data_IF_737539864337
#
_entry.id   IF_737539864337
#
_cell.length_a   1.000
_cell.length_b   1.000
_cell.length_c   1.000
_cell.angle_alpha   90.00
_cell.angle_beta   90.00
_cell.angle_gamma   90.00
#
_symmetry.space_group_name_H-M   'P 1'
#
loop_
_entity.id
_entity.type
_entity.pdbx_description
1 polymer ?
#
# COMPACT_ATOMS: atom_id res chain seq x y z
N UNK A 1 4.49 -12.00 20.86
CA UNK A 1 5.02 -11.49 22.33
C UNK A 1 5.14 -12.65 22.82
N UNK A 2 4.27 -13.61 23.94
CA UNK A 2 4.53 -14.35 24.83
C UNK A 2 5.09 -15.46 24.20
N UNK A 3 5.60 -15.89 23.02
CA UNK A 3 6.57 -17.11 22.63
C UNK A 3 7.90 -16.56 22.94
N UNK A 4 8.32 -14.85 22.11
CA UNK A 4 9.63 -14.37 22.65
C UNK A 4 9.65 -14.25 24.13
N UNK A 5 8.88 -13.69 24.77
CA UNK A 5 9.29 -13.85 26.91
C UNK A 5 9.35 -15.24 27.00
N UNK A 6 8.86 -16.51 26.44
CA UNK A 6 9.31 -17.25 26.78
C UNK A 6 10.71 -17.95 26.46
N UNK A 7 11.17 -17.96 25.23
CA UNK A 7 12.46 -18.04 24.73
C UNK A 7 13.36 -16.60 25.69
N UNK A 8 13.03 -16.19 25.78
CA UNK A 8 13.40 -15.07 26.57
C UNK A 8 14.19 -15.48 28.23
N UNK A 9 12.69 -15.96 28.49
CA UNK A 9 12.88 -16.74 30.04
C UNK A 9 13.76 -17.70 29.79
N UNK A 10 13.48 -18.59 28.83
CA UNK A 10 14.15 -19.84 28.48
C UNK A 10 16.04 -19.82 28.65
N UNK A 11 16.43 -18.44 27.73
CA UNK A 11 17.74 -18.27 27.71
C UNK A 11 18.37 -17.45 28.81
N UNK A 12 17.74 -16.66 30.04
CA UNK A 12 18.24 -16.12 31.03
C UNK A 12 19.17 -16.95 31.34
N UNK A 13 19.78 -18.24 32.07
CA UNK A 13 21.46 -18.74 32.57
C UNK A 13 21.70 -18.65 31.31
N UNK A 14 22.25 -18.13 29.97
CA UNK A 14 23.08 -17.54 29.36
C UNK A 14 23.81 -16.32 29.71
N UNK A 15 22.53 -15.88 30.48
CA UNK A 15 22.93 -13.97 30.06
C UNK A 15 23.91 -14.10 30.98
N UNK A 16 25.10 -13.16 30.65
CA UNK A 16 26.06 -12.07 31.22
C UNK A 16 25.51 -10.79 31.71
N UNK A 17 25.38 -10.87 32.55
CA UNK A 17 24.08 -9.68 33.39
C UNK A 17 25.51 -8.74 33.79
N UNK A 18 25.66 -7.67 33.58
CA UNK A 18 26.54 -6.45 33.93
C UNK A 18 25.63 -5.43 35.02
N UNK A 19 26.77 -5.21 35.44
CA UNK A 19 25.70 -4.21 36.48
C UNK A 19 25.85 -2.60 35.68
N UNK A 20 24.46 -1.84 36.30
CA UNK A 20 24.39 -0.59 35.15
C UNK A 20 25.40 0.36 35.54
N UNK A 21 26.33 0.76 34.74
CA UNK A 21 27.10 1.73 34.69
C UNK A 21 26.26 3.06 34.49
N UNK A 22 26.95 4.35 35.74
CA UNK A 22 26.08 4.99 35.55
C UNK A 22 25.39 6.22 34.18
N UNK A 23 24.54 7.04 34.29
CA UNK A 23 23.67 7.74 33.63
C UNK A 23 24.72 8.62 32.84
N UNK A 24 25.34 8.00 31.78
CA UNK A 24 26.59 8.29 30.26
C UNK A 24 25.54 9.68 30.05
N UNK A 25 24.28 10.10 29.49
CA UNK A 25 23.39 10.96 29.19
C UNK A 25 23.80 12.10 29.94
N UNK A 26 23.21 11.98 31.06
CA UNK A 26 23.49 13.23 31.96
C UNK A 26 24.34 13.41 32.21
N UNK A 27 25.47 12.74 32.54
CA UNK A 27 26.83 13.42 32.37
C UNK A 27 27.35 14.30 31.14
N UNK A 28 27.11 13.45 29.83
CA UNK A 28 27.61 14.57 28.72
C UNK A 28 26.47 15.86 28.67
N UNK A 29 25.34 15.70 28.69
CA UNK A 29 24.42 16.98 28.87
C UNK A 29 25.12 17.73 29.61
N UNK A 30 25.05 17.23 31.08
CA UNK A 30 25.76 18.77 31.66
C UNK A 30 27.43 19.21 31.73
N UNK A 31 28.21 18.03 31.18
CA UNK A 31 29.38 18.96 30.41
C UNK A 31 29.22 19.41 29.30
N UNK A 32 28.13 19.39 28.62
CA UNK A 32 28.06 20.39 27.13
C UNK A 32 27.34 21.57 27.89
N UNK A 33 26.39 21.47 28.75
CA UNK A 33 25.90 22.66 29.08
C UNK A 33 26.78 23.77 30.54
N UNK A 34 27.60 23.01 30.62
CA UNK A 34 28.46 23.59 31.44
C UNK A 34 29.69 24.09 30.74
N UNK A 35 30.42 23.43 29.53
CA UNK A 35 31.04 24.12 28.53
C UNK A 35 30.51 25.59 27.98
N UNK A 36 29.33 25.16 27.87
CA UNK A 36 28.28 26.48 26.90
C UNK A 36 28.12 27.49 28.14
N UNK A 37 27.62 27.73 29.22
CA UNK A 37 27.47 28.30 30.05
C UNK A 37 29.04 29.42 30.72
N UNK A 38 30.03 28.35 30.95
CA UNK A 38 31.44 28.79 31.00
C UNK A 38 31.89 29.66 29.28
N UNK A 39 31.65 28.92 28.73
CA UNK A 39 32.44 29.98 27.46
C UNK A 39 31.72 31.49 27.16
N UNK A 40 30.42 31.38 27.67
CA UNK A 40 29.56 32.75 27.88
C UNK A 40 30.01 33.79 28.99
N UNK A 41 30.35 33.39 29.98
CA UNK A 41 31.15 34.02 31.08
C UNK A 41 32.48 34.04 31.08
N UNK A 42 33.34 33.28 30.40
CA UNK A 42 34.60 33.45 30.33
C UNK A 42 34.67 33.99 29.28
N UNK A 43 36.44 35.01 29.51
CA UNK A 43 36.93 36.07 29.00
C UNK A 43 38.13 35.72 27.77
N UNK A 44 38.39 34.56 28.60
CA UNK A 44 39.74 33.43 28.32
C UNK A 44 39.34 32.64 26.72
N UNK A 45 40.04 32.55 25.42
CA UNK A 45 39.88 32.05 24.46
C UNK A 45 40.47 30.81 24.77
N UNK A 46 39.95 29.74 24.60
CA UNK A 46 40.35 28.24 24.74
C UNK A 46 40.02 27.60 23.08
N UNK A 47 41.03 26.54 22.64
CA UNK A 47 40.80 26.06 21.56
C UNK A 47 39.46 25.77 21.42
N UNK A 48 39.34 24.91 21.99
CA UNK A 48 38.16 24.05 21.89
C UNK A 48 36.92 25.00 23.00
N UNK A 49 35.68 24.82 22.59
CA UNK A 49 34.48 25.51 23.60
C UNK A 49 33.91 24.57 25.00
N UNK A 50 34.38 23.17 24.58
CA UNK A 50 34.39 22.11 25.56
C UNK A 50 35.42 22.28 26.48
N UNK A 51 36.24 22.54 26.59
CA UNK A 51 37.65 22.78 27.23
C UNK A 51 37.35 23.57 28.62
N UNK A 52 36.32 24.38 28.80
CA UNK A 52 36.00 25.01 29.83
C UNK A 52 35.17 24.41 30.69
N UNK A 53 34.91 23.10 30.46
CA UNK A 53 33.87 22.10 31.08
C UNK A 53 35.31 20.91 31.84
N UNK A 54 36.67 21.08 31.51
CA UNK A 54 37.81 20.06 31.78
C UNK A 54 38.06 20.43 33.80
N UNK A 55 37.96 21.70 34.19
CA UNK A 55 37.98 21.67 35.58
C UNK A 55 36.82 21.08 36.44
N UNK A 56 35.67 20.96 35.54
CA UNK A 56 34.75 19.82 36.51
C UNK A 56 34.23 18.61 36.37
N UNK A 57 34.74 18.23 34.88
CA UNK A 57 34.14 16.77 34.48
C UNK A 57 35.49 16.12 33.99
N UNK A 58 36.57 16.48 34.15
CA UNK A 58 37.76 15.76 33.63
C UNK A 58 38.83 15.90 32.28
N UNK A 59 39.82 15.68 31.73
CA UNK A 59 39.89 15.57 30.52
C UNK A 59 39.32 14.68 29.62
N UNK A 60 39.79 13.49 30.21
CA UNK A 60 38.97 12.47 29.51
C UNK A 60 37.46 12.35 28.89
N UNK A 61 36.63 12.70 30.15
CA UNK A 61 35.35 12.61 29.51
C UNK A 61 35.19 13.90 28.55
N UNK A 62 35.47 15.08 28.51
CA UNK A 62 35.75 16.38 27.89
C UNK A 62 36.11 15.60 26.25
N UNK A 63 37.67 15.07 26.45
CA UNK A 63 37.56 13.97 25.06
C UNK A 63 36.80 13.35 24.19
N UNK A 64 36.09 12.70 24.96
CA UNK A 64 35.67 11.68 25.01
C UNK A 64 34.07 11.88 24.55
N UNK A 65 33.80 13.31 24.81
CA UNK A 65 32.19 14.06 24.41
C UNK A 65 32.95 15.00 23.02
N UNK A 66 33.88 15.33 22.75
CA UNK A 66 34.56 16.04 21.65
C UNK A 66 34.50 14.94 20.49
N UNK A 67 34.98 13.54 20.80
CA UNK A 67 34.95 12.97 19.76
C UNK A 67 33.65 12.40 19.30
N UNK A 68 32.87 12.09 20.03
CA UNK A 68 31.35 11.70 19.95
C UNK A 68 30.51 13.07 19.29
N UNK A 69 30.82 13.89 19.55
CA UNK A 69 30.39 14.96 19.44
C UNK A 69 30.73 15.37 16.95
N UNK A 70 32.08 15.05 17.04
CA UNK A 70 32.48 15.11 15.26
C UNK A 70 31.64 13.62 15.14
N UNK A 71 31.70 12.14 15.94
CA UNK A 71 30.56 11.12 15.09
C UNK A 71 29.54 11.69 14.99
N UNK A 72 28.88 12.50 15.65
CA UNK A 72 27.50 13.12 15.36
C UNK A 72 26.94 13.84 14.08
N UNK A 73 28.47 14.78 13.78
CA UNK A 73 28.45 15.58 12.50
C UNK A 73 28.17 14.81 11.32
N UNK A 74 28.90 13.48 11.26
CA UNK A 74 28.54 12.46 10.24
C UNK A 74 27.52 11.78 10.01
N UNK A 75 26.48 12.35 11.19
CA UNK A 75 25.09 11.35 11.16
C UNK A 75 24.14 12.72 10.37
N UNK A 76 24.65 13.76 9.84
CA UNK A 76 23.75 14.77 9.07
C UNK A 76 22.86 14.10 8.10
N UNK A 77 23.87 13.20 7.43
CA UNK A 77 22.92 12.68 6.26
C UNK A 77 21.96 11.17 6.46
N UNK A 78 22.18 10.75 8.07
CA UNK A 78 20.82 9.46 7.82
C UNK A 78 20.36 10.29 8.16
N UNK A 79 19.67 11.18 8.43
CA UNK A 79 17.91 11.34 8.45
C UNK A 79 17.54 11.34 6.93
N UNK A 80 18.33 11.93 5.72
CA UNK A 80 17.21 11.62 4.53
C UNK A 80 17.21 10.61 3.85
N UNK A 81 18.16 9.45 4.65
CA UNK A 81 18.11 8.25 4.16
C UNK A 81 16.83 6.93 4.81
N UNK A 82 16.36 7.89 6.51
CA UNK A 82 15.43 7.57 7.04
C UNK A 82 14.08 7.80 6.67
N UNK A 83 14.38 8.59 6.09
CA UNK A 83 13.38 9.57 5.36
C UNK A 83 12.59 8.82 3.80
N UNK A 84 13.73 8.48 3.23
CA UNK A 84 13.48 7.45 2.16
C UNK A 84 12.82 5.88 2.69
N UNK A 85 13.76 5.39 3.28
CA UNK A 85 14.04 4.02 3.41
C UNK A 85 12.42 3.61 4.16
N UNK A 86 12.59 4.39 5.27
CA UNK A 86 10.85 4.10 6.17
C UNK A 86 9.44 4.34 5.40
N UNK A 87 9.70 5.12 4.24
CA UNK A 87 8.46 4.97 3.49
C UNK A 87 7.89 4.02 2.50
N UNK A 88 9.29 2.93 2.31
CA UNK A 88 8.80 1.63 1.42
C UNK A 88 7.56 0.99 2.31
N UNK A 89 7.88 0.83 3.71
CA UNK A 89 7.16 -0.36 4.24
C UNK A 89 5.79 0.37 4.45
N UNK A 90 4.81 1.66 3.92
CA UNK A 90 3.32 1.69 3.42
C UNK A 90 3.16 2.32 2.15
N UNK A 91 4.40 2.62 1.92
CA UNK A 91 4.22 2.88 0.36
C UNK A 91 4.10 1.52 -0.64
N UNK A 92 5.07 0.76 -0.43
CA UNK A 92 5.14 -0.67 -1.42
C UNK A 92 3.69 -1.65 -0.81
N UNK A 93 3.41 -1.18 0.31
CA UNK A 93 2.43 -2.00 0.69
C UNK A 93 1.37 -1.91 0.02
N UNK A 94 1.10 -0.78 0.23
CA UNK A 94 -0.34 0.17 -0.70
C UNK A 94 -0.08 0.17 -2.33
N UNK A 95 0.89 0.33 -2.82
CA UNK A 95 1.52 -0.31 -4.09
C UNK A 95 0.98 -1.76 -4.63
N UNK A 96 1.34 -2.35 -3.56
CA UNK A 96 0.63 -3.98 -4.05
C UNK A 96 -0.67 -4.31 -3.50
N UNK A 97 -0.82 -3.48 -3.24
CA UNK A 97 -2.91 -3.66 -2.91
C UNK A 97 -2.92 -3.30 -4.15
N UNK A 98 -2.82 -2.58 -5.17
CA UNK A 98 -2.97 -2.48 -6.63
C UNK A 98 -2.65 -3.29 -7.40
N UNK A 99 -1.88 -4.63 -6.94
CA UNK A 99 -1.15 -5.30 -7.97
C UNK A 99 -1.97 -6.66 -8.14
N UNK A 100 -1.80 -7.64 -8.84
CA UNK A 100 -2.11 -9.45 -8.92
C UNK A 100 -1.18 -9.84 -7.96
N UNK A 101 -1.64 -10.29 -6.94
CA UNK A 101 -1.45 -11.41 -5.99
C UNK A 101 -1.16 -12.68 -6.54
N UNK A 102 -1.68 -12.90 -7.57
CA UNK A 102 -2.04 -14.36 -7.98
C UNK A 102 -0.88 -15.16 -8.40
N UNK A 103 0.26 -15.92 -7.73
CA UNK A 103 0.65 -16.70 -8.00
C UNK A 103 0.74 -18.09 -8.38
N UNK A 104 -0.66 -18.24 -8.58
CA UNK A 104 -1.04 -19.86 -8.93
C UNK A 104 -1.36 -20.97 -8.72
N UNK A 105 -0.57 -20.94 -7.48
CA UNK A 105 -0.63 -22.04 -6.01
C UNK A 105 -1.16 -21.36 -5.16
N UNK A 106 -1.17 -20.15 -4.70
CA UNK A 106 -1.60 -19.18 -3.69
C UNK A 106 -1.55 -17.53 -4.35
N UNK A 107 -2.00 -17.13 -3.41
CA UNK A 107 -2.36 -15.84 -3.56
C UNK A 107 -1.96 -14.69 -2.21
N UNK A 108 -0.62 -13.92 -2.75
CA UNK A 108 0.23 -13.43 -1.76
C UNK A 108 -0.62 -12.09 -1.55
N UNK A 109 -0.93 -11.83 -0.07
CA UNK A 109 -1.31 -10.73 0.19
C UNK A 109 -0.85 -9.02 0.09
N UNK A 110 -0.51 -8.31 -0.21
CA UNK A 110 -0.34 -7.06 -0.02
C UNK A 110 0.73 -6.55 1.27
N UNK A 111 -0.40 -6.82 2.87
CA UNK A 111 1.27 -6.99 3.63
C UNK A 111 2.40 -8.46 3.55
N UNK A 112 1.82 -9.09 3.48
CA UNK A 112 2.78 -10.27 3.04
C UNK A 112 4.26 -10.18 2.54
N UNK A 113 3.83 -8.79 1.34
CA UNK A 113 5.32 -8.75 0.53
C UNK A 113 6.25 -7.98 1.96
N UNK A 114 6.10 -7.15 3.06
CA UNK A 114 7.29 -6.98 3.51
C UNK A 114 7.78 -8.15 4.79
N UNK A 115 7.69 -9.23 4.57
CA UNK A 115 8.68 -10.44 4.79
C UNK A 115 9.99 -10.63 3.62
N UNK A 116 10.21 -10.36 2.39
CA UNK A 116 11.03 -10.39 1.51
C UNK A 116 11.91 -9.31 1.88
N UNK A 117 12.00 -8.27 2.89
CA UNK A 117 13.22 -7.60 2.97
C UNK A 117 14.13 -8.01 4.18
N UNK A 118 13.60 -8.63 4.89
CA UNK A 118 14.34 -8.81 5.96
C UNK A 118 14.78 -10.41 5.65
N UNK A 119 13.83 -11.47 5.12
CA UNK A 119 14.81 -12.40 4.06
C UNK A 119 16.27 -11.99 2.99
N UNK A 120 15.66 -11.27 2.40
CA UNK A 120 16.91 -10.40 1.78
C UNK A 120 17.91 -10.03 2.33
N UNK A 121 17.91 -9.53 3.27
CA UNK A 121 19.06 -8.62 4.58
C UNK A 121 19.46 -10.38 5.20
N UNK A 122 18.91 -11.10 4.98
CA UNK A 122 19.94 -12.23 5.83
C UNK A 122 20.60 -12.87 4.52
N UNK A 123 19.98 -12.93 3.49
CA UNK A 123 20.87 -13.18 1.77
C UNK A 123 21.94 -12.13 1.86
N UNK A 124 21.59 -10.90 1.77
CA UNK A 124 22.61 -10.29 1.18
C UNK A 124 24.03 -9.87 2.08
N UNK A 125 23.69 -9.88 3.30
CA UNK A 125 24.83 -9.72 4.49
C UNK A 125 26.15 -10.47 3.97
N UNK A 126 26.24 -12.03 4.23
CA UNK A 126 27.09 -12.99 3.85
C UNK A 126 27.43 -12.43 2.21
N UNK A 127 26.55 -12.09 2.02
CA UNK A 127 27.17 -12.05 0.00
C UNK A 127 27.58 -10.66 -0.16
N UNK A 128 27.09 -9.70 0.54
CA UNK A 128 28.18 -8.24 0.44
C UNK A 128 29.77 -8.65 1.32
N UNK A 129 29.67 -8.95 2.17
CA UNK A 129 30.74 -9.23 3.04
C UNK A 129 31.87 -10.38 2.34
N UNK A 130 31.80 -11.38 1.86
CA UNK A 130 32.11 -11.96 1.33
C UNK A 130 32.70 -11.72 -0.23
N UNK A 131 32.05 -11.43 -1.08
CA UNK A 131 31.69 -11.77 -2.44
C UNK A 131 31.83 -10.21 -2.74
N UNK A 132 30.89 -9.03 -2.53
CA UNK A 132 30.64 -7.63 -2.99
C UNK A 132 31.70 -6.99 -2.76
N UNK A 133 31.88 -6.62 -1.56
CA UNK A 133 33.11 -5.98 -0.97
C UNK A 133 34.62 -5.89 -1.37
N UNK A 134 34.85 -7.12 -1.40
CA UNK A 134 36.25 -7.72 -1.85
C UNK A 134 36.28 -7.78 -3.45
N UNK A 135 35.46 -8.08 -4.34
CA UNK A 135 35.24 -8.08 -5.48
C UNK A 135 35.60 -6.14 -5.82
N UNK A 136 34.92 -5.29 -5.60
CA UNK A 136 35.14 -4.08 -5.44
C UNK A 136 36.39 -3.44 -4.83
N UNK A 137 36.56 -4.16 -4.10
CA UNK A 137 37.82 -3.91 -3.32
C UNK A 137 39.20 -3.57 -3.96
N UNK A 138 39.02 -5.03 -5.45
CA UNK A 138 40.27 -4.99 -6.24
C UNK A 138 40.25 -3.93 -7.16
N UNK A 139 38.80 -3.40 -7.51
CA UNK A 139 38.67 -2.08 -8.04
C UNK A 139 38.69 -1.06 -7.86
N UNK A 140 39.38 -0.78 -7.06
CA UNK A 140 40.03 0.30 -5.82
C UNK A 140 38.54 1.11 -5.67
N UNK A 141 36.92 0.49 -6.00
CA UNK A 141 36.18 1.43 -5.13
C UNK A 141 34.95 0.70 -3.85
N UNK A 142 34.53 1.56 -3.63
CA UNK A 142 33.93 1.13 -1.62
C UNK A 142 34.76 0.70 -1.10
N UNK A 143 36.14 0.81 -1.01
CA UNK A 143 37.11 0.71 0.20
C UNK A 143 36.64 1.69 1.79
N UNK A 144 36.21 2.38 1.92
CA UNK A 144 36.10 3.37 2.95
C UNK A 144 34.48 3.10 3.40
N UNK A 145 34.40 3.43 4.44
CA UNK A 145 32.89 3.03 4.70
C UNK A 145 31.90 4.10 4.67
N UNK A 146 32.66 5.68 4.38
CA UNK A 146 31.99 6.47 3.57
C UNK A 146 31.66 6.50 2.25
N UNK A 147 32.57 6.14 1.59
CA UNK A 147 32.08 5.47 0.33
C UNK A 147 30.97 4.64 0.38
N UNK A 148 30.99 3.41 1.15
CA UNK A 148 29.88 2.47 1.10
C UNK A 148 28.23 3.49 1.21
N UNK A 149 28.49 4.20 2.20
CA UNK A 149 27.54 5.14 2.65
C UNK A 149 27.05 5.71 1.58
N UNK A 150 27.61 6.56 1.12
CA UNK A 150 27.55 7.69 -0.16
C UNK A 150 26.91 6.49 -1.71
N UNK A 151 27.45 5.57 -1.64
CA UNK A 151 26.77 4.73 -2.94
C UNK A 151 25.29 3.99 -2.31
N UNK A 152 24.95 3.37 -1.21
CA UNK A 152 23.61 3.24 -0.41
C UNK A 152 23.01 4.17 -0.86
N UNK A 153 23.07 5.53 -0.10
CA UNK A 153 22.25 6.59 -0.58
C UNK A 153 21.86 6.73 -1.58
N UNK A 154 22.59 6.45 -3.09
CA UNK A 154 22.81 6.44 -4.69
C UNK A 154 21.49 5.45 -4.91
N UNK A 155 21.82 3.97 -3.93
CA UNK A 155 21.00 2.76 -4.62
C UNK A 155 19.96 3.28 -4.29
N UNK A 156 19.15 3.73 -2.53
CA UNK A 156 18.41 4.15 -2.18
C UNK A 156 17.37 5.03 -3.14
N UNK A 157 18.09 6.52 -3.85
CA UNK A 157 17.40 7.20 -4.41
C UNK A 157 17.58 6.08 -5.60
N UNK A 158 17.55 5.49 -6.31
CA UNK A 158 17.42 4.44 -7.29
C UNK A 158 16.29 3.53 -7.36
N UNK A 159 16.48 3.14 -6.41
CA UNK A 159 14.89 1.52 -5.60
C UNK A 159 13.83 2.83 -5.93
N UNK A 160 13.76 4.31 -5.82
CA UNK A 160 12.67 4.99 -5.59
C UNK A 160 12.18 5.43 -7.21
N UNK A 161 13.27 5.11 -7.70
CA UNK A 161 13.23 5.74 -9.33
C UNK A 161 12.44 4.49 -9.75
N UNK A 162 12.65 3.12 -10.02
CA UNK A 162 12.16 1.85 -10.01
C UNK A 162 10.51 2.02 -9.38
N UNK A 163 10.80 2.03 -8.58
CA UNK A 163 9.46 2.02 -7.52
C UNK A 163 8.60 2.92 -8.65
N UNK A 164 8.83 4.26 -9.01
CA UNK A 164 7.83 5.36 -9.82
C UNK A 164 7.47 4.77 -10.89
N UNK A 165 8.74 3.79 -11.71
CA UNK A 165 8.28 3.23 -12.80
C UNK A 165 7.50 2.26 -12.80
N UNK A 166 7.46 1.19 -11.90
CA UNK A 166 6.43 0.27 -11.19
C UNK A 166 5.09 1.00 -11.54
N UNK A 167 4.95 2.07 -10.44
CA UNK A 167 3.82 2.94 -10.23
C UNK A 167 2.64 3.18 -11.56
N UNK A 168 3.72 3.77 -12.52
CA UNK A 168 3.14 4.07 -13.77
C UNK A 168 2.34 2.69 -14.54
N UNK A 169 3.49 1.53 -14.13
CA UNK A 169 2.72 0.47 -14.99
C UNK A 169 1.25 0.36 -14.18
N UNK A 170 0.98 0.20 -13.29
CA UNK A 170 -0.25 0.11 -12.02
C UNK A 170 -1.13 1.12 -12.61
N UNK A 171 -0.77 2.34 -12.92
CA UNK A 171 -1.68 3.37 -13.17
C UNK A 171 -2.33 3.41 -14.35
N UNK A 172 -1.75 2.70 -15.48
CA UNK A 172 -2.15 2.95 -17.30
C UNK A 172 -3.26 1.47 -17.26
N UNK A 173 -2.82 0.76 -16.08
CA UNK A 173 -4.00 -0.67 -15.24
C UNK A 173 -5.07 -0.16 -14.52
N UNK A 174 -5.27 0.74 -14.40
CA UNK A 174 -6.50 1.24 -13.44
C UNK A 174 -7.84 1.71 -14.56
N UNK A 175 -9.00 1.43 -13.91
CA UNK A 175 -10.34 1.88 -14.76
C UNK A 175 -10.28 3.33 -14.57
N UNK A 176 -10.60 3.74 -15.97
CA UNK A 176 -11.31 5.51 -16.63
C UNK A 176 -12.24 5.21 -15.04
N UNK A 177 -12.16 6.43 -14.30
CA UNK A 177 -13.97 7.01 -13.91
C UNK A 177 -14.69 7.93 -14.79
N UNK A 178 -15.59 7.92 -14.75
CA UNK A 178 -16.29 8.89 -15.44
C UNK A 178 -16.07 10.48 -14.86
N UNK A 179 -15.68 11.23 -15.61
CA UNK A 179 -15.26 12.41 -16.07
C UNK A 179 -16.52 13.62 -16.75
N UNK A 180 -16.00 14.76 -16.51
CA UNK A 180 -16.69 15.52 -17.13
C UNK A 180 -17.03 15.67 -18.62
N UNK A 181 -18.45 15.55 -19.07
CA UNK A 181 -18.83 15.34 -20.43
C UNK A 181 -18.94 13.39 -20.48
N UNK A 182 -18.76 13.23 -19.64
CA UNK A 182 -19.06 11.73 -19.85
C UNK A 182 -19.80 10.89 -18.94
N UNK A 183 -20.40 9.77 -19.34
CA UNK A 183 -21.20 8.96 -18.12
C UNK A 183 -20.79 7.17 -18.36
N UNK A 184 -21.23 6.72 -18.07
CA UNK A 184 -20.75 5.06 -17.52
C UNK A 184 -22.29 4.57 -17.47
N UNK A 185 -22.86 3.32 -18.21
CA UNK A 185 -24.00 2.90 -18.09
C UNK A 185 -24.07 1.10 -18.11
N UNK A 186 -24.64 0.55 -17.41
CA UNK A 186 -24.67 -0.99 -17.10
C UNK A 186 -26.21 -1.39 -17.06
N UNK A 187 -26.68 -2.33 -18.07
CA UNK A 187 -27.93 -2.20 -17.76
C UNK A 187 -27.93 -4.08 -17.57
N UNK A 188 -28.91 -4.84 -16.90
CA UNK A 188 -28.59 -6.18 -16.24
C UNK A 188 -29.98 -6.86 -16.81
N UNK A 189 -29.82 -7.95 -17.43
CA UNK A 189 -31.41 -8.67 -17.80
C UNK A 189 -31.04 -10.04 -17.10
N UNK A 190 -31.01 -10.37 -15.75
CA UNK A 190 -31.55 -11.44 -14.95
C UNK A 190 -32.84 -12.51 -15.82
N UNK A 191 -33.21 -12.27 -16.40
CA UNK A 191 -34.47 -12.69 -17.37
C UNK A 191 -33.84 -13.98 -17.88
N UNK A 192 -34.57 -15.25 -18.17
CA UNK A 192 -34.80 -16.11 -19.05
C UNK A 192 -35.24 -15.74 -20.93
N UNK A 193 -35.14 -14.46 -20.81
CA UNK A 193 -36.05 -14.12 -22.04
C UNK A 193 -34.87 -12.94 -22.71
N UNK A 194 -34.74 -12.84 -23.71
CA UNK A 194 -34.50 -11.61 -24.79
C UNK A 194 -35.17 -10.45 -24.36
N UNK A 195 -34.82 -9.37 -23.95
CA UNK A 195 -34.99 -7.78 -23.70
C UNK A 195 -34.64 -6.92 -24.88
N UNK A 196 -35.42 -6.25 -25.31
CA UNK A 196 -35.16 -5.21 -25.60
C UNK A 196 -35.25 -3.81 -25.57
N UNK A 197 -34.15 -3.32 -25.08
CA UNK A 197 -34.53 -1.88 -24.24
C UNK A 197 -33.86 -0.73 -25.16
N UNK A 198 -34.71 0.05 -25.47
CA UNK A 198 -34.83 1.52 -26.12
C UNK A 198 -35.11 3.08 -25.01
N UNK A 199 -34.67 3.79 -25.76
CA UNK A 199 -34.41 5.24 -24.69
C UNK A 199 -35.14 6.06 -25.80
N UNK A 200 -35.93 7.32 -25.19
CA UNK A 200 -36.22 8.36 -25.82
C UNK A 200 -34.76 9.50 -26.22
N UNK A 201 -34.15 9.52 -25.73
CA UNK A 201 -32.74 9.77 -26.40
C UNK A 201 -31.97 9.10 -27.25
N UNK A 202 -31.12 9.66 -28.33
CA UNK A 202 -30.18 9.17 -29.13
C UNK A 202 -28.70 8.87 -28.79
N UNK A 203 -28.36 9.53 -27.79
CA UNK A 203 -27.11 9.29 -27.06
C UNK A 203 -26.53 7.81 -26.56
N UNK A 204 -27.82 7.09 -26.34
CA UNK A 204 -28.14 5.70 -25.77
C UNK A 204 -28.57 5.04 -26.90
N UNK A 205 -27.96 4.39 -27.70
CA UNK A 205 -28.72 3.48 -28.39
C UNK A 205 -29.57 2.12 -28.54
N UNK A 206 -30.66 1.73 -28.85
CA UNK A 206 -31.37 0.85 -28.49
C UNK A 206 -30.46 -0.81 -28.56
N UNK A 207 -30.51 -1.60 -28.29
CA UNK A 207 -29.92 -2.63 -28.01
C UNK A 207 -30.51 -3.84 -27.48
N UNK A 208 -30.02 -5.30 -27.35
CA UNK A 208 -31.05 -6.56 -27.09
C UNK A 208 -30.18 -7.25 -26.29
N UNK A 209 -30.48 -7.64 -24.74
CA UNK A 209 -30.24 -8.50 -23.85
C UNK A 209 -30.60 -9.36 -24.12
N UNK A 210 -29.23 -10.64 -24.23
CA UNK A 210 -29.75 -12.11 -23.94
C UNK A 210 -29.70 -12.27 -22.28
N UNK A 211 -30.60 -13.63 -22.43
CA UNK A 211 -31.10 -13.92 -21.20
C UNK A 211 -29.61 -14.14 -20.00
N UNK A 212 -29.58 -13.55 -18.89
CA UNK A 212 -28.59 -13.59 -17.97
C UNK A 212 -27.20 -12.65 -18.33
N UNK A 213 -27.79 -12.00 -19.20
CA UNK A 213 -26.83 -11.35 -19.57
C UNK A 213 -26.82 -9.61 -19.69
N UNK A 214 -25.42 -8.87 -19.91
CA UNK A 214 -25.62 -7.18 -19.47
C UNK A 214 -25.08 -6.75 -20.88
N UNK A 215 -25.59 -5.39 -20.60
CA UNK A 215 -24.61 -4.24 -21.51
C UNK A 215 -24.00 -3.74 -20.56
N UNK A 216 -23.00 -3.23 -21.47
CA UNK A 216 -21.89 -2.18 -20.62
C UNK A 216 -21.57 -1.31 -21.60
N UNK A 217 -21.76 -0.35 -21.24
CA UNK A 217 -21.16 1.25 -22.17
C UNK A 217 -20.30 2.24 -21.28
N UNK A 218 -19.31 2.13 -21.52
CA UNK A 218 -18.20 2.99 -20.59
C UNK A 218 -18.24 4.22 -21.33
N UNK A 219 -18.18 4.46 -22.29
CA UNK A 219 -18.17 6.12 -22.81
C UNK A 219 -19.04 6.70 -23.04
N UNK A 220 -19.93 7.16 -22.72
CA UNK A 220 -21.64 7.50 -23.57
C UNK A 220 -21.10 9.45 -22.79
N UNK A 221 -20.68 9.85 -23.64
CA UNK A 221 -20.49 11.13 -24.42
C UNK A 221 -22.44 11.90 -23.95
N UNK A 222 -21.83 12.50 -22.35
CA UNK A 222 -23.06 13.48 -21.43
C UNK A 222 -22.59 14.36 -20.82
N UNK A 223 -23.70 14.95 -21.12
CA UNK A 223 -23.60 16.86 -20.66
C UNK A 223 -24.96 16.91 -19.37
N UNK A 224 -24.33 17.84 -18.25
CA UNK A 224 -25.32 18.04 -17.71
C UNK A 224 -26.06 16.73 -16.95
N UNK A 225 -27.06 16.92 -15.94
CA UNK A 225 -28.41 16.24 -15.87
C UNK A 225 -29.76 16.29 -16.97
N UNK A 226 -30.42 14.91 -17.68
CA UNK A 226 -31.40 15.03 -17.67
C UNK A 226 -32.04 13.75 -17.64
N UNK A 227 -33.25 13.94 -17.32
CA UNK A 227 -34.45 12.74 -17.73
C UNK A 227 -34.71 11.51 -18.51
N UNK A 228 -34.18 10.54 -18.79
CA UNK A 228 -34.50 9.23 -19.73
C UNK A 228 -35.58 8.59 -19.67
N UNK A 229 -35.91 8.15 -20.29
CA UNK A 229 -37.20 6.96 -20.54
C UNK A 229 -36.59 6.06 -21.05
N UNK A 230 -36.57 4.91 -20.44
CA UNK A 230 -35.91 3.66 -20.49
C UNK A 230 -37.36 2.76 -20.88
N UNK A 231 -37.58 2.22 -22.20
CA UNK A 231 -38.74 1.70 -22.08
C UNK A 231 -38.02 -0.05 -22.49
N UNK A 232 -38.47 -1.06 -21.95
CA UNK A 232 -37.99 -2.43 -21.75
C UNK A 232 -39.09 -3.88 -22.72
N UNK A 233 -38.90 -4.12 -23.64
CA UNK A 233 -39.84 -4.65 -24.38
C UNK A 233 -39.01 -6.68 -24.53
N UNK A 234 -39.99 -7.28 -23.82
CA UNK A 234 -39.89 -8.61 -24.23
C UNK A 234 -40.83 -9.49 -25.63
N UNK A 235 -40.27 -10.07 -26.31
CA UNK A 235 -41.06 -10.96 -26.87
C UNK A 235 -42.07 -12.10 -26.26
N UNK A 236 -41.64 -12.81 -25.44
CA UNK A 236 -42.70 -13.73 -24.52
C UNK A 236 -43.07 -12.91 -23.35
N UNK A 237 -44.44 -13.86 -23.58
CA UNK A 237 -45.46 -13.10 -22.10
C UNK A 237 -45.26 -13.81 -20.79
N UNK A 238 -44.31 -14.34 -20.41
CA UNK A 238 -43.44 -14.66 -19.35
C UNK A 238 -42.68 -13.56 -18.93
N UNK A 239 -42.35 -12.59 -19.68
CA UNK A 239 -41.05 -11.75 -19.20
C UNK A 239 -41.60 -10.35 -19.35
N UNK A 240 -42.47 -9.66 -18.28
CA UNK A 240 -43.28 -8.51 -18.67
C UNK A 240 -41.71 -7.12 -18.90
N UNK A 241 -42.57 -6.47 -19.92
CA UNK A 241 -41.99 -5.23 -20.24
C UNK A 241 -42.19 -4.21 -19.75
N UNK A 242 -41.43 -2.85 -19.16
CA UNK A 242 -42.29 -1.51 -18.57
C UNK A 242 -41.54 -0.41 -19.32
N UNK A 243 -42.12 0.48 -18.62
CA UNK A 243 -41.12 1.81 -18.68
C UNK A 243 -41.06 2.74 -17.88
N UNK A 244 -39.93 3.15 -17.47
CA UNK A 244 -39.54 3.84 -16.35
C UNK A 244 -38.56 5.00 -16.46
N UNK A 245 -38.62 6.36 -15.66
CA UNK A 245 -38.22 7.55 -16.39
C UNK A 245 -36.78 7.58 -15.26
N UNK A 246 -35.68 7.75 -15.79
CA UNK A 246 -34.64 7.44 -14.57
C UNK A 246 -34.03 9.03 -14.78
N UNK A 247 -32.96 10.00 -13.76
CA UNK A 247 -32.37 11.02 -14.03
C UNK A 247 -30.76 10.87 -14.18
N UNK A 248 -30.24 11.04 -15.17
CA UNK A 248 -28.81 10.50 -15.35
C UNK A 248 -27.98 11.86 -15.14
N UNK A 249 -26.91 12.41 -14.63
CA UNK A 249 -25.92 13.20 -14.60
C UNK A 249 -24.64 12.38 -15.18
N UNK A 250 -23.70 13.57 -15.61
CA UNK A 250 -22.22 13.15 -16.06
C UNK A 250 -21.57 13.47 -14.91
N UNK A 251 -20.13 12.75 -14.92
CA UNK A 251 -19.28 12.28 -14.01
C UNK A 251 -19.52 10.87 -13.15
N UNK A 252 -20.65 10.09 -13.55
CA UNK A 252 -21.39 9.41 -12.72
C UNK A 252 -21.59 7.65 -13.35
N UNK A 253 -21.30 6.63 -12.86
CA UNK A 253 -21.46 5.48 -13.33
C UNK A 253 -22.97 4.84 -12.73
N UNK A 254 -23.32 4.58 -13.75
CA UNK A 254 -24.99 3.66 -13.51
C UNK A 254 -25.20 2.48 -13.80
N UNK A 255 -25.61 1.86 -12.55
CA UNK A 255 -26.83 0.44 -12.88
C UNK A 255 -27.85 0.40 -13.03
N UNK A 256 -28.91 -0.68 -14.24
CA UNK A 256 -30.11 -0.48 -13.92
C UNK A 256 -30.49 -2.19 -13.75
N UNK A 257 -31.10 -2.35 -13.44
CA UNK A 257 -31.14 -4.11 -12.97
C UNK A 257 -33.00 -4.43 -13.26
N UNK A 258 -32.99 -5.11 -13.96
CA UNK A 258 -34.68 -5.23 -14.84
C UNK A 258 -35.37 -6.15 -13.56
N UNK A 259 -36.45 -6.08 -12.87
CA UNK A 259 -37.14 -6.92 -12.28
C UNK A 259 -37.77 -7.67 -13.22
N UNK A 260 -38.00 -8.52 -12.19
CA UNK A 260 -39.11 -9.43 -13.40
C UNK A 260 -40.72 -9.07 -13.16
N UNK A 261 -41.13 -8.11 -12.52
CA UNK A 261 -42.42 -7.55 -12.80
C UNK A 261 -42.30 -6.16 -13.50
N UNK A 262 -41.46 -6.33 -14.14
CA UNK A 262 -41.31 -5.17 -15.35
C UNK A 262 -40.96 -3.66 -14.94
N UNK A 263 -40.31 -3.57 -13.74
CA UNK A 263 -39.93 -2.18 -13.25
C UNK A 263 -38.31 -2.39 -13.44
N UNK A 264 -37.85 -1.17 -12.64
CA UNK A 264 -36.29 -1.45 -12.65
C UNK A 264 -35.96 -1.06 -11.03
N UNK A 265 -34.94 -1.61 -11.14
CA UNK A 265 -34.05 -1.38 -10.11
C UNK A 265 -32.66 -0.48 -10.05
N UNK A 266 -32.49 1.04 -10.01
CA UNK A 266 -31.51 2.01 -10.94
C UNK A 266 -30.75 2.38 -9.16
N UNK A 267 -29.38 2.70 -9.41
CA UNK A 267 -28.28 2.74 -8.70
C UNK A 267 -27.25 3.48 -9.27
N UNK A 268 -26.72 4.59 -8.50
CA UNK A 268 -25.06 4.95 -8.88
C UNK A 268 -24.19 3.75 -8.62
N UNK A 269 -23.33 3.23 -9.61
CA UNK A 269 -22.18 2.74 -8.89
C UNK A 269 -20.71 3.43 -8.63
N UNK A 270 -19.87 2.69 -7.92
CA UNK A 270 -18.78 2.98 -7.45
C UNK A 270 -18.31 2.44 -8.59
N UNK A 271 -17.92 2.88 -9.44
CA UNK A 271 -16.37 2.14 -10.45
C UNK A 271 -15.34 1.80 -9.82
N UNK A 272 -15.02 2.70 -9.09
CA UNK A 272 -13.42 2.87 -7.97
C UNK A 272 -12.73 1.08 -7.56
N UNK A 273 -11.83 0.98 -7.81
CA UNK A 273 -11.19 -0.61 -6.88
C UNK A 273 -11.60 0.02 -5.42
N UNK A 274 -11.64 -0.88 -4.83
CA UNK A 274 -11.36 -1.09 -3.21
C UNK A 274 -9.96 -0.65 -2.89
N UNK A 275 -10.61 0.47 -1.44
CA UNK A 275 -8.91 1.06 -1.13
C UNK A 275 -8.38 -0.35 -0.07
N UNK A 276 -8.73 -1.09 0.11
CA UNK A 276 -8.03 -2.14 0.70
C UNK A 276 -7.64 -3.36 -0.05
N UNK A 277 -8.01 -3.31 -1.82
CA UNK A 277 -7.57 -4.18 -2.69
C UNK A 277 -8.40 -5.49 -3.04
N UNK A 278 -9.24 -5.87 -1.97
CA UNK A 278 -9.88 -6.88 -2.06
C UNK A 278 -11.34 -6.69 -3.08
N UNK A 279 -11.29 -7.83 -3.31
CA UNK A 279 -12.94 -7.95 -4.46
C UNK A 279 -14.08 -7.11 -4.19
N UNK A 280 -14.88 -6.74 -4.75
CA UNK A 280 -15.87 -6.23 -4.61
C UNK A 280 -17.15 -6.59 -4.81
N UNK A 281 -18.20 -7.37 -4.17
CA UNK A 281 -19.40 -8.16 -5.11
C UNK A 281 -20.43 -7.42 -4.88
N UNK A 282 -21.47 -6.88 -5.94
CA UNK A 282 -22.61 -6.74 -5.81
C UNK A 282 -23.73 -7.66 -6.49
N UNK A 283 -24.48 -7.76 -5.51
CA UNK A 283 -25.16 -9.07 -5.92
C UNK A 283 -26.85 -8.59 -6.40
N UNK A 284 -26.97 -8.74 -7.16
CA UNK A 284 -28.92 -8.14 -8.21
C UNK A 284 -29.47 -9.55 -8.21
N UNK A 285 -30.56 -9.74 -7.32
CA UNK A 285 -31.33 -10.71 -7.32
C UNK A 285 -32.91 -10.00 -7.71
N UNK A 286 -34.00 -11.57 -7.97
CA UNK A 286 -35.43 -10.79 -7.83
C UNK A 286 -35.93 -10.58 -6.42
N UNK A 287 -35.49 -11.78 -5.74
CA UNK A 287 -35.73 -11.92 -4.33
C UNK A 287 -34.94 -11.31 -3.20
N UNK A 288 -35.90 -10.93 -2.51
CA UNK A 288 -35.17 -9.88 -1.35
C UNK A 288 -34.47 -10.89 -0.17
N UNK A 289 -33.77 -11.97 -0.02
CA UNK A 289 -33.41 -13.12 0.52
C UNK A 289 -32.16 -13.05 1.03
N UNK A 290 -31.23 -13.64 2.08
CA UNK A 290 -29.96 -13.81 2.21
C UNK A 290 -29.30 -14.96 1.14
N UNK A 291 -28.49 -14.46 0.22
CA UNK A 291 -27.69 -15.56 -0.59
C UNK A 291 -25.89 -15.65 0.22
N UNK A 292 -25.97 -16.98 0.50
CA UNK A 292 -24.93 -17.39 0.90
C UNK A 292 -23.56 -17.61 -0.24
N UNK A 293 -22.87 -16.88 -0.27
CA UNK A 293 -21.34 -16.98 -0.47
C UNK A 293 -20.59 -17.67 0.02
N UNK A 294 -20.05 -18.75 -0.48
CA UNK A 294 -19.22 -19.69 0.09
C UNK A 294 -17.99 -20.42 -0.65
N UNK A 295 -16.74 -19.93 0.38
CA UNK A 295 -14.90 -20.49 -0.54
C UNK A 295 -14.66 -21.32 0.86
N UNK A 296 -14.31 -22.55 0.69
CA UNK A 296 -12.98 -23.25 1.23
C UNK A 296 -13.57 -23.31 3.13
N UNK A 297 -14.63 -23.28 3.17
CA UNK A 297 -15.17 -23.06 4.52
C UNK A 297 -15.43 -22.04 5.36
N UNK A 298 -15.29 -20.65 4.21
CA UNK A 298 -15.64 -19.61 4.82
C UNK A 298 -16.90 -19.17 4.56
N UNK A 299 -18.04 -18.68 4.91
CA UNK A 299 -19.25 -17.70 3.97
C UNK A 299 -19.91 -17.06 4.88
N UNK A 300 -20.03 -16.22 3.73
CA UNK A 300 -20.93 -14.55 4.00
C UNK A 300 -21.99 -14.62 3.38
N UNK A 301 -23.05 -13.87 3.98
CA UNK A 301 -24.17 -13.91 3.49
C UNK A 301 -24.86 -12.72 3.08
N UNK A 302 -25.67 -12.16 2.23
CA UNK A 302 -25.83 -10.87 1.57
C UNK A 302 -27.18 -10.85 1.30
N UNK A 303 -27.46 -9.93 2.00
CA UNK A 303 -28.96 -9.73 1.23
C UNK A 303 -29.42 -8.85 0.51
N UNK A 304 -29.69 -10.08 -0.53
CA UNK A 304 -30.47 -9.43 -2.21
C UNK A 304 -31.11 -8.46 -2.33
N UNK A 305 -31.73 -8.18 -1.20
CA UNK A 305 -32.73 -6.67 -1.39
C UNK A 305 -31.65 -5.52 -0.85
N UNK A 306 -30.37 -5.40 -0.72
CA UNK A 306 -29.27 -4.12 -0.71
C UNK A 306 -28.53 -4.68 -2.03
N UNK A 307 -28.50 -3.39 -2.93
CA UNK A 307 -27.82 -3.30 -4.10
C UNK A 307 -26.66 -2.99 -4.03
N UNK A 308 -26.31 -2.92 -2.66
CA UNK A 308 -24.62 -2.04 -2.91
C UNK A 308 -23.55 -3.25 -2.36
N UNK A 309 -22.29 -2.90 -3.37
CA UNK A 309 -21.31 -3.85 -3.10
C UNK A 309 -20.77 -4.25 -2.14
N UNK A 310 -20.12 -6.13 -1.83
CA UNK A 310 -19.86 -5.84 -0.46
C UNK A 310 -18.34 -6.23 -0.59
N UNK A 311 -17.28 -6.50 0.46
CA UNK A 311 -16.10 -6.85 -0.01
C UNK A 311 -15.68 -7.83 0.49
N UNK A 312 -15.22 -8.64 -0.13
CA UNK A 312 -14.55 -10.26 -0.12
C UNK A 312 -13.10 -10.04 0.12
N UNK A 313 -13.28 -10.76 1.57
CA UNK A 313 -11.53 -10.38 2.18
C UNK A 313 -10.72 -11.40 1.86
N UNK A 314 -10.89 -12.03 0.56
CA UNK A 314 -10.13 -13.46 0.67
C UNK A 314 -10.75 -13.37 -1.10
N UNK A 315 -9.89 -13.65 -2.29
CA UNK A 315 -9.95 -14.00 -3.29
C UNK A 315 -10.36 -15.67 -3.82
N UNK A 316 -10.26 -15.73 -4.46
CA UNK A 316 -10.80 -17.18 -5.23
C UNK A 316 -12.02 -17.21 -5.96
N UNK A 317 -12.69 -18.58 -5.76
CA UNK A 317 -13.82 -19.38 -6.95
C UNK A 317 -14.90 -19.41 -5.44
N UNK A 318 -15.66 -18.62 -5.64
CA UNK A 318 -17.09 -18.67 -4.32
C UNK A 318 -17.90 -19.68 -5.25
N UNK A 319 -18.70 -20.42 -4.35
CA UNK A 319 -19.90 -20.87 -5.14
C UNK A 319 -21.24 -20.32 -4.14
N UNK A 320 -22.07 -19.87 -4.62
CA UNK A 320 -23.09 -18.94 -4.73
C UNK A 320 -24.77 -19.93 -4.13
N UNK A 321 -25.34 -19.81 -3.22
CA UNK A 321 -26.43 -20.66 -2.48
C UNK A 321 -27.22 -19.74 -1.64
N UNK A 322 -28.68 -20.31 -2.55
CA UNK A 322 -30.06 -19.62 -2.11
C UNK A 322 -30.71 -20.61 -1.00
N UNK A 323 -30.42 -20.11 0.41
CA UNK A 323 -31.00 -21.36 1.11
C UNK A 323 -30.02 -22.50 1.28
N UNK A 324 -30.90 -23.73 0.69
CA UNK A 324 -30.09 -25.08 0.55
C UNK A 324 -29.91 -25.47 -1.10
N UNK A 325 -30.33 -24.33 -1.70
CA UNK A 325 -29.89 -24.49 -3.35
C UNK A 325 -28.71 -24.26 -3.63
N UNK A 326 -27.70 -24.67 -4.27
CA UNK A 326 -26.75 -24.47 -4.76
C UNK A 326 -26.44 -24.03 -6.37
N UNK A 327 -26.25 -22.67 -6.90
CA UNK A 327 -25.72 -22.50 -8.27
C UNK A 327 -25.23 -23.17 -9.03
N UNK A 328 -24.68 -23.56 -9.98
CA UNK A 328 -24.35 -24.49 -10.82
C UNK A 328 -22.70 -24.00 -11.77
N UNK A 329 -22.70 -22.52 -11.44
CA UNK A 329 -21.54 -21.54 -11.87
C UNK A 329 -20.95 -20.98 -10.41
N UNK A 330 -19.58 -21.14 -10.88
CA UNK A 330 -19.08 -20.03 -9.82
C UNK A 330 -18.44 -18.88 -9.61
N UNK A 331 -18.26 -17.95 -8.80
CA UNK A 331 -17.81 -16.51 -9.30
C UNK A 331 -16.09 -16.58 -9.04
N UNK A 332 -15.28 -16.55 -9.83
CA UNK A 332 -14.00 -16.53 -9.48
C UNK A 332 -13.69 -14.78 -9.12
N UNK A 333 -13.34 -14.41 -7.78
CA UNK A 333 -13.21 -12.97 -7.43
C UNK A 333 -11.23 -12.90 -7.66
N UNK A 334 -11.13 -11.66 -8.04
CA UNK A 334 -9.66 -11.51 -7.92
C UNK A 334 -9.88 -9.96 -7.31
N UNK A 335 -8.11 -10.20 -6.81
CA UNK A 335 -7.96 -8.63 -6.06
C UNK A 335 -7.98 -7.36 -6.59
N UNK A 336 -8.43 -6.50 -6.44
CA UNK A 336 -9.08 -5.25 -7.19
C UNK A 336 -10.62 -5.43 -8.16
N UNK A 337 -11.13 -6.26 -8.03
CA UNK A 337 -11.87 -6.52 -9.28
C UNK A 337 -13.24 -6.04 -8.57
N UNK A 338 -14.23 -5.51 -9.02
CA UNK A 338 -15.76 -5.26 -8.98
C UNK A 338 -15.95 -6.60 -9.72
N UNK A 339 -17.46 -7.12 -9.14
CA UNK A 339 -18.18 -8.10 -9.96
C UNK A 339 -19.64 -7.87 -9.41
N UNK A 340 -20.47 -7.52 -10.60
CA UNK A 340 -22.10 -7.98 -10.14
C UNK A 340 -22.34 -9.04 -10.48
N UNK A 341 -23.27 -9.92 -9.63
CA UNK A 341 -23.63 -11.09 -9.99
C UNK A 341 -24.74 -11.19 -9.54
N UNK A 342 -25.21 -11.51 -10.82
CA UNK A 342 -26.58 -11.65 -11.54
C UNK A 342 -27.03 -13.34 -10.87
N UNK A 343 -28.31 -12.85 -10.42
CA UNK A 343 -29.03 -14.82 -10.09
C UNK A 343 -30.49 -14.18 -10.57
N UNK A 344 -30.68 -15.97 -11.46
CA UNK A 344 -32.08 -16.47 -11.55
C UNK A 344 -32.34 -17.42 -10.85
N UNK A 345 -33.27 -17.19 -9.80
CA UNK A 345 -33.72 -17.98 -9.13
C UNK A 345 -34.54 -19.29 -9.63
N UNK A 346 -35.61 -18.45 -9.99
CA UNK A 346 -36.33 -19.54 -10.78
C UNK A 346 -35.79 -20.88 -11.48
N UNK A 347 -34.87 -20.19 -12.72
CA UNK A 347 -34.30 -21.54 -13.28
C UNK A 347 -32.94 -21.80 -12.79
N UNK A 348 -32.35 -21.65 -11.65
CA UNK A 348 -31.10 -21.50 -10.96
C UNK A 348 -29.93 -21.47 -11.85
N UNK A 349 -29.63 -20.36 -12.47
CA UNK A 349 -29.20 -19.90 -13.59
C UNK A 349 -28.67 -18.54 -12.96
N UNK A 350 -27.07 -18.43 -13.42
CA UNK A 350 -26.23 -17.08 -12.53
C UNK A 350 -25.42 -16.78 -13.46
N UNK A 351 -24.99 -15.59 -14.00
CA UNK A 351 -23.63 -14.91 -14.30
C UNK A 351 -23.69 -13.96 -13.62
N UNK A 352 -22.23 -13.66 -14.31
CA UNK A 352 -21.64 -12.07 -13.25
C UNK A 352 -20.73 -11.22 -14.77
N UNK A 353 -21.03 -10.48 -14.21
CA UNK A 353 -19.90 -9.37 -14.96
C UNK A 353 -19.00 -8.29 -14.56
N UNK A 354 -17.81 -8.62 -14.91
CA UNK A 354 -17.06 -7.35 -13.93
C UNK A 354 -17.08 -6.35 -14.93
N UNK A 355 -17.37 -5.40 -13.29
CA UNK A 355 -17.84 -3.84 -13.73
C UNK A 355 -16.15 -3.16 -13.75
N UNK A 356 -15.26 -3.66 -12.83
CA UNK A 356 -13.93 -3.19 -12.68
C UNK A 356 -13.16 -4.43 -12.95
N UNK A 357 -12.27 -4.16 -13.82
CA UNK A 357 -11.29 -4.96 -13.83
C UNK A 357 -10.22 -5.48 -13.36
N UNK A 358 -10.20 -6.74 -12.59
CA UNK A 358 -9.06 -6.77 -11.38
C UNK A 358 -7.80 -6.13 -11.81
N UNK A 359 -6.34 -6.24 -10.72
CA UNK A 359 -5.33 -5.96 -11.11
C UNK A 359 -4.53 -6.87 -11.59
N UNK A 360 -3.71 -6.07 -12.77
CA UNK A 360 -2.94 -6.87 -14.00
C UNK A 360 -1.65 -7.01 -13.46
N UNK A 361 -0.75 -6.21 -12.78
CA UNK A 361 0.50 -5.74 -13.01
C UNK A 361 0.72 -6.81 -11.74
N UNK A 362 1.60 -7.73 -12.34
CA UNK A 362 1.68 -9.08 -11.19
C UNK A 362 2.73 -8.33 -9.87
N UNK A 363 2.40 -9.17 -8.64
CA UNK A 363 3.37 -8.41 -7.60
C UNK A 363 4.56 -8.40 -7.43
N UNK A 364 5.40 -9.57 -8.27
CA UNK A 364 6.63 -9.95 -8.76
C UNK A 364 7.61 -8.64 -9.10
N UNK A 365 6.51 -7.40 -9.73
CA UNK A 365 7.30 -6.32 -10.14
C UNK A 365 7.54 -5.28 -9.27
N UNK A 366 7.16 -5.71 -7.91
CA UNK A 366 8.21 -5.27 -6.98
C UNK A 366 9.05 -5.57 -6.28
N UNK A 367 9.82 -7.04 -6.48
CA UNK A 367 11.29 -7.51 -6.49
C UNK A 367 12.41 -6.45 -6.71
N UNK A 368 12.65 -5.79 -8.05
CA UNK A 368 13.38 -4.76 -8.18
C UNK A 368 14.07 -3.81 -7.03
N UNK A 369 12.66 -3.20 -7.07
CA UNK A 369 13.36 -2.33 -6.01
C UNK A 369 13.37 -2.99 -4.21
N UNK A 370 12.43 -3.94 -4.13
CA UNK A 370 13.05 -4.24 -2.70
C UNK A 370 14.99 -4.97 -2.98
N UNK A 371 15.56 -5.47 -3.70
CA UNK A 371 16.76 -6.14 -3.92
C UNK A 371 17.17 -4.63 -3.76
N UNK A 372 17.34 -3.58 -4.53
CA UNK A 372 17.54 -2.54 -4.92
C UNK A 372 17.81 -2.12 -3.40
N UNK A 373 16.64 -1.14 -2.94
CA UNK A 373 16.74 -0.65 -1.35
C UNK A 373 17.67 -1.79 -0.35
N UNK A 374 17.24 -3.03 -0.35
CA UNK A 374 18.17 -3.87 0.52
C UNK A 374 19.55 -4.02 0.79
N UNK A 375 20.23 -3.87 -0.93
CA UNK A 375 21.34 -3.25 -0.74
C UNK A 375 22.08 -2.19 -0.28
N UNK A 376 20.92 -1.02 -0.59
CA UNK A 376 21.27 0.43 -0.31
C UNK A 376 21.38 0.62 1.20
N UNK A 377 20.57 -0.78 2.15
CA UNK A 377 20.27 -0.29 3.66
C UNK A 377 21.55 -1.02 4.19
N UNK A 378 22.21 -2.41 3.45
CA UNK A 378 23.44 -2.68 3.83
C UNK A 378 24.11 -1.61 3.91
N UNK A 379 24.59 -0.90 2.37
CA UNK A 379 25.63 -0.35 2.83
C UNK A 379 25.69 1.07 3.13
N UNK A 380 24.49 1.92 3.31
CA UNK A 380 24.49 2.70 4.05
C UNK A 380 24.20 2.65 5.76
N UNK A 381 22.69 1.47 6.27
CA UNK A 381 22.32 1.67 7.55
C UNK A 381 23.59 0.67 8.40
N UNK A 382 23.48 -0.45 7.74
CA UNK A 382 24.81 -1.35 8.49
C UNK A 382 25.93 -0.97 8.45
N UNK A 383 26.52 -0.67 7.68
CA UNK A 383 28.14 0.08 7.17
C UNK A 383 28.06 1.35 8.38
N UNK A 384 27.06 2.06 8.69
CA UNK A 384 27.06 3.22 9.13
C UNK A 384 27.48 2.87 10.67
N UNK A 385 26.50 1.65 11.36
CA UNK A 385 26.12 1.53 12.81
C UNK A 385 27.82 0.77 12.64
N UNK A 386 28.33 -0.22 11.95
CA UNK A 386 29.35 -0.63 12.08
C UNK A 386 30.39 0.37 12.25
N UNK A 387 30.34 1.29 11.76
CA UNK A 387 31.59 2.69 11.56
C UNK A 387 31.31 3.75 12.47
N UNK A 388 30.23 3.71 12.67
CA UNK A 388 29.58 4.84 14.36
C UNK A 388 30.40 3.46 15.77
N UNK A 389 29.51 2.45 16.07
CA UNK A 389 30.41 1.50 16.71
C UNK A 389 32.11 1.30 17.16
N UNK A 390 32.86 1.57 15.69
CA UNK A 390 33.95 1.53 15.66
C UNK A 390 34.95 2.76 15.87
N UNK A 391 34.24 4.11 15.74
CA UNK A 391 34.37 5.31 16.52
C UNK A 391 33.74 6.17 17.57
N UNK A 392 33.41 5.35 18.24
CA UNK A 392 33.09 5.76 19.42
C UNK A 392 34.06 5.17 20.40
N UNK A 393 34.28 6.56 21.53
CA UNK A 393 34.62 5.63 22.79
C UNK A 393 33.82 4.67 23.43
N UNK A 394 34.58 3.91 24.28
CA UNK A 394 34.20 2.61 24.99
C UNK A 394 32.77 3.19 25.59
N UNK A 395 33.02 4.12 26.53
CA UNK A 395 32.13 4.68 27.14
C UNK A 395 30.64 5.33 26.84
N UNK A 396 31.09 5.89 25.41
CA UNK A 396 29.86 6.57 24.92
C UNK A 396 28.94 5.57 23.85
N UNK A 397 29.17 4.65 23.30
CA UNK A 397 28.96 3.53 22.68
C UNK A 397 27.14 3.54 22.52
N UNK A 398 26.62 3.47 23.76
CA UNK A 398 24.99 3.70 24.30
C UNK A 398 24.83 4.82 23.24
N UNK A 399 25.37 5.91 24.05
CA UNK A 399 25.07 7.65 23.60
C UNK A 399 24.73 7.76 22.07
N UNK A 400 25.79 6.89 21.31
CA UNK A 400 26.04 7.05 19.71
C UNK A 400 24.66 6.01 19.18
N UNK A 401 24.52 4.91 20.13
CA UNK A 401 23.59 4.23 19.00
C UNK A 401 22.28 5.06 19.33
N UNK A 402 21.57 5.55 20.67
CA UNK A 402 20.70 6.42 21.01
C UNK A 402 20.57 7.74 20.27
N UNK A 403 21.66 8.23 19.68
CA UNK A 403 21.95 8.88 18.70
C UNK A 403 21.26 8.17 17.21
N UNK A 404 21.92 7.49 16.93
CA UNK A 404 21.43 7.36 15.65
C UNK A 404 20.66 6.79 15.53
N UNK A 405 19.73 6.01 16.46
CA UNK A 405 18.23 5.76 16.10
C UNK A 405 17.18 7.15 16.39
N UNK A 406 18.05 8.21 16.86
CA UNK A 406 16.93 9.91 16.90
C UNK A 406 17.03 10.04 15.49
N UNK A 407 18.57 10.12 14.36
CA UNK A 407 18.00 10.41 12.81
C UNK A 407 16.95 9.47 12.25
N UNK A 408 16.34 8.41 13.05
CA UNK A 408 15.45 7.59 12.44
C UNK A 408 13.82 8.73 12.64
N UNK A 409 13.76 8.84 14.10
CA UNK A 409 12.98 9.53 14.33
C UNK A 409 13.09 11.64 13.77
N UNK A 410 14.17 11.95 13.17
CA UNK A 410 14.18 12.86 12.39
C UNK A 410 13.85 12.87 11.03
N UNK A 411 14.08 11.55 10.19
CA UNK A 411 13.86 11.32 9.25
C UNK A 411 12.42 11.21 8.99
N UNK A 412 11.47 11.02 9.75
CA UNK A 412 10.34 10.59 10.14
C UNK A 412 9.39 11.56 9.61
N UNK A 413 10.25 12.63 10.84
CA UNK A 413 9.77 14.03 11.30
C UNK A 413 9.83 14.48 9.88
N UNK A 414 10.60 14.01 9.20
CA UNK A 414 10.90 15.22 7.50
C UNK A 414 9.93 14.51 6.73
N UNK A 415 9.56 13.61 6.78
CA UNK A 415 8.16 13.18 5.71
C UNK A 415 7.13 13.79 6.49
N UNK A 416 6.98 13.73 8.05
CA UNK A 416 5.30 14.26 8.05
C UNK A 416 5.26 15.78 7.49
N UNK A 417 6.35 16.88 7.81
CA UNK A 417 6.65 17.68 7.44
C UNK A 417 6.31 18.26 6.13
N UNK A 418 7.07 17.08 4.99
CA UNK A 418 6.75 17.32 3.28
C UNK A 418 5.36 16.83 3.47
N UNK A 419 4.57 16.54 3.74
CA UNK A 419 3.15 16.09 3.48
C UNK A 419 2.25 16.45 4.18
N UNK A 420 2.50 17.36 5.33
CA UNK A 420 1.79 18.55 5.33
C UNK A 420 2.23 19.69 4.67
N UNK A 421 3.00 19.82 3.52
CA UNK A 421 3.00 21.29 2.71
C UNK A 421 2.48 20.57 1.29
N UNK A 422 1.09 20.82 1.24
CA UNK A 422 0.49 20.86 0.05
C UNK A 422 1.04 21.59 -1.30
N UNK A 423 2.26 21.05 -1.63
CA UNK A 423 3.19 21.66 -2.58
C UNK A 423 2.84 20.99 -3.73
N UNK A 424 2.28 19.80 -4.02
CA UNK A 424 2.09 19.17 -4.95
C UNK A 424 0.28 18.75 -4.82
N UNK A 425 -0.06 19.14 -5.99
CA UNK A 425 -1.32 18.72 -6.66
C UNK A 425 -1.71 17.26 -6.35
N UNK A 426 -2.82 16.77 -6.19
CA UNK A 426 -3.33 16.00 -5.54
C UNK A 426 -2.91 14.40 -6.33
N UNK A 427 -2.83 14.75 -7.52
CA UNK A 427 -2.78 13.76 -8.91
C UNK A 427 -1.41 13.07 -9.01
N UNK A 428 -0.25 14.06 -8.56
CA UNK A 428 1.17 14.27 -9.31
C UNK A 428 2.26 14.22 -7.74
N UNK A 429 1.96 14.42 -7.01
CA UNK A 429 2.64 14.66 -5.61
C UNK A 429 2.29 13.18 -4.82
N UNK A 430 1.53 12.66 -5.10
CA UNK A 430 0.71 11.14 -4.57
C UNK A 430 1.32 9.90 -5.02
N UNK A 431 1.35 10.05 -6.70
CA UNK A 431 2.52 8.56 -7.54
C UNK A 431 4.21 8.52 -7.55
N UNK A 432 4.45 9.68 -7.36
CA UNK A 432 5.83 9.91 -6.82
C UNK A 432 6.83 9.92 -5.79
N UNK A 433 6.14 10.75 -4.96
CA UNK A 433 6.42 10.68 -3.41
C UNK A 433 5.68 9.91 -1.67
N UNK A 434 4.08 10.14 -1.94
CA UNK A 434 3.59 9.94 -0.98
C UNK A 434 2.48 9.42 -0.72
N UNK A 435 1.94 8.89 -0.56
CA UNK A 435 1.04 7.69 -0.61
C UNK A 435 0.02 7.44 0.70
N UNK A 436 -1.43 8.62 0.76
CA UNK A 436 -2.14 8.09 2.01
C UNK A 436 -3.33 8.72 1.65
#
# INVERSE_FOLDING_TARGET
MVISIVIFASGRPTYKIKKPEGNVIVQVTKCIVCGIKNKMKSKEKKEHWLDYAEERYGEKLVNEVKATLHVLVLFLPLPIFWALYDQQGSGWTLMAVRMDGNIGFYTILPDQMQVVNPLLILAFIPLFTYYVYPLLGKCNLLRTSLQRMACGGLLAALAFAVSAFVTMAIESNDPILPSAGNMQLRVYNPSSCNMSVSTDITEIKSFTLNPTSSYVDEDIAWSGNKSVTFTFTSNKPECLGGEQMISLAEKNAYGIFIQENGTIRFYEDDVAKSKTGYPLVRTLSYIDTDIKYTLKGKSININAGNISAREFSSPGRWSVNVGDKQFGKSVDLRLGGTYAVMLNEKQMEMDYTVVTKPNAVHIAWLLPQYFIITAAEIMFSITGLEFSYSQAPASMKSLLQACFLLTTAFGNLIIVIIESIEIFDKKVGYSIFFYY
#
